data_IF_770434738727
#
_entry.id   IF_770434738727
#
_cell.length_a   1.000
_cell.length_b   1.000
_cell.length_c   1.000
_cell.angle_alpha   90.00
_cell.angle_beta   90.00
_cell.angle_gamma   90.00
#
_symmetry.space_group_name_H-M   'P 1'
#
loop_
_entity.id
_entity.type
_entity.pdbx_description
1 polymer ?
#
# COMPACT_ATOMS: atom_id res chain seq x y z
N UNK A 1 -4.17 -16.57 -14.21
CA UNK A 1 -4.44 -16.68 -12.20
C UNK A 1 -3.66 -15.05 -12.04
N UNK A 2 -2.07 -15.71 -13.37
CA UNK A 2 -1.10 -14.31 -13.15
C UNK A 2 -1.82 -13.06 -14.00
N UNK A 3 -2.61 -13.40 -15.13
CA UNK A 3 -2.81 -12.28 -16.05
C UNK A 3 -4.14 -11.53 -14.97
N UNK A 4 -4.90 -12.28 -14.91
CA UNK A 4 -6.07 -11.47 -13.44
C UNK A 4 -5.94 -11.20 -12.42
N UNK A 5 -4.90 -11.38 -11.75
CA UNK A 5 -4.39 -10.80 -10.62
C UNK A 5 -3.64 -9.66 -11.30
N UNK A 6 -2.68 -9.29 -11.85
CA UNK A 6 -2.11 -8.30 -12.21
C UNK A 6 -3.48 -6.84 -12.98
N UNK A 7 -4.16 -7.63 -13.67
CA UNK A 7 -5.48 -6.57 -14.54
C UNK A 7 -6.35 -6.02 -13.15
N UNK A 8 -6.41 -6.89 -12.03
CA UNK A 8 -7.03 -6.73 -10.92
C UNK A 8 -6.49 -5.34 -9.69
N UNK A 9 -5.32 -5.75 -10.34
CA UNK A 9 -4.53 -4.91 -8.81
C UNK A 9 -4.51 -3.21 -9.87
N UNK A 10 -4.33 -3.33 -11.07
CA UNK A 10 -4.60 -1.73 -11.42
C UNK A 10 -5.98 -1.46 -11.72
N UNK A 11 -6.89 -2.33 -12.14
CA UNK A 11 -8.60 -1.65 -11.73
C UNK A 11 -8.94 -1.13 -10.45
N UNK A 12 -8.65 -1.74 -9.42
CA UNK A 12 -8.52 -1.03 -8.18
C UNK A 12 -7.91 -0.46 -8.25
N UNK A 13 -7.21 0.14 -8.55
CA UNK A 13 -6.03 1.07 -8.22
C UNK A 13 -7.08 2.38 -8.39
N UNK A 14 -8.00 2.57 -9.69
CA UNK A 14 -9.10 3.58 -9.61
C UNK A 14 -10.02 3.87 -8.43
N UNK A 15 -10.65 2.97 -7.92
CA UNK A 15 -11.53 2.79 -6.44
C UNK A 15 -10.76 3.33 -5.50
N UNK A 16 -9.78 2.56 -5.48
CA UNK A 16 -9.08 2.56 -4.32
C UNK A 16 -7.94 4.30 -4.11
N UNK A 17 -7.82 5.23 -5.36
CA UNK A 17 -7.62 6.49 -4.96
C UNK A 17 -8.97 7.01 -4.84
N UNK A 18 -10.22 6.71 -5.55
CA UNK A 18 -11.65 7.69 -4.77
C UNK A 18 -11.64 7.42 -3.57
N UNK A 19 -11.58 6.04 -2.97
CA UNK A 19 -11.91 6.03 -1.66
C UNK A 19 -10.95 6.54 -0.88
N UNK A 20 -9.61 6.97 -1.12
CA UNK A 20 -8.62 7.66 -0.47
C UNK A 20 -9.03 9.58 -0.16
N UNK A 21 -9.71 9.99 -1.34
CA UNK A 21 -9.80 11.33 -1.86
C UNK A 21 -10.94 11.52 -0.90
N UNK A 22 -12.07 10.56 -0.79
CA UNK A 22 -13.20 10.98 -0.19
C UNK A 22 -13.90 10.56 0.72
N UNK A 23 -13.08 9.43 1.73
CA UNK A 23 -13.36 9.19 2.92
C UNK A 23 -12.02 8.85 3.71
N UNK A 24 -10.84 8.15 3.24
CA UNK A 24 -10.08 7.80 4.41
C UNK A 24 -9.05 8.96 4.34
N UNK A 25 -8.73 9.67 3.41
CA UNK A 25 -7.56 10.65 3.42
C UNK A 25 -5.95 9.66 2.95
N UNK A 26 -5.22 9.96 2.08
CA UNK A 26 -4.25 9.49 1.73
C UNK A 26 -3.25 8.91 2.50
N UNK A 27 -3.13 9.35 3.51
CA UNK A 27 -2.40 8.33 4.60
C UNK A 27 -2.82 7.35 5.35
N UNK A 28 -4.26 7.29 4.97
CA UNK A 28 -4.88 6.03 5.91
C UNK A 28 -4.86 4.93 5.05
N UNK A 29 -4.89 5.40 3.63
CA UNK A 29 -5.48 4.57 2.66
C UNK A 29 -3.42 3.71 2.35
N UNK A 30 -3.10 4.48 2.58
CA UNK A 30 -1.37 3.78 2.57
C UNK A 30 -1.03 3.04 3.66
N UNK A 31 -1.48 3.31 4.64
CA UNK A 31 -1.52 2.71 5.98
C UNK A 31 -2.59 1.25 5.91
N UNK A 32 -3.55 1.54 5.85
CA UNK A 32 -4.18 -0.34 5.55
C UNK A 32 -4.06 -0.92 4.09
N UNK A 33 -3.35 -0.23 3.08
CA UNK A 33 -3.14 -1.06 2.24
C UNK A 33 -1.82 -1.38 1.99
N UNK A 34 -0.79 -1.18 3.15
CA UNK A 34 0.33 -1.71 3.34
C UNK A 34 -0.16 -2.47 4.50
N UNK A 35 -0.93 -2.98 5.78
CA UNK A 35 -1.01 -3.72 6.16
C UNK A 35 -1.91 -5.13 5.86
N UNK A 36 -3.07 -4.77 4.54
CA UNK A 36 -3.57 -5.89 3.64
C UNK A 36 -2.19 -6.66 2.96
N UNK A 37 -1.60 -5.85 2.21
CA UNK A 37 -0.23 -6.73 1.64
C UNK A 37 0.78 -7.54 2.22
N UNK A 38 1.02 -6.86 3.57
CA UNK A 38 1.46 -7.69 4.85
C UNK A 38 0.79 -9.47 4.83
N UNK A 39 -0.20 -8.63 5.23
CA UNK A 39 -1.13 -9.86 5.55
C UNK A 39 -1.44 -11.32 4.55
N UNK A 40 -1.69 -10.60 3.28
CA UNK A 40 -1.63 -11.50 2.16
C UNK A 40 -0.36 -12.26 1.62
N UNK A 41 0.94 -11.43 1.73
CA UNK A 41 2.21 -12.23 1.51
C UNK A 41 2.38 -13.32 2.50
N UNK A 42 2.29 -12.98 3.95
CA UNK A 42 1.90 -13.56 5.10
C UNK A 42 1.33 -15.11 4.58
N UNK A 43 -0.05 -14.47 3.86
CA UNK A 43 -1.12 -16.04 3.55
C UNK A 43 0.08 -16.94 2.00
N UNK A 44 0.24 -16.54 1.64
CA UNK A 44 0.86 -17.20 0.03
C UNK A 44 2.39 -17.95 0.76
N UNK A 45 2.63 -17.49 1.91
CA UNK A 45 3.90 -18.05 2.70
C UNK A 45 3.52 -19.48 3.52
N UNK A 46 2.23 -19.35 3.44
CA UNK A 46 1.58 -20.88 4.69
C UNK A 46 1.01 -21.54 3.01
N UNK A 47 1.26 -23.18 3.09
CA UNK A 47 0.95 -23.83 2.11
C UNK A 47 -0.75 -23.93 2.04
N UNK A 48 -1.75 -23.57 0.88
CA UNK A 48 -2.73 -23.65 0.80
C UNK A 48 -3.43 -23.27 0.21
N UNK A 49 -4.49 -23.99 -1.07
CA UNK A 49 -4.84 -23.44 -1.76
C UNK A 49 -6.21 -21.95 -1.53
N UNK A 50 -6.43 -22.28 -0.30
CA UNK A 50 -7.48 -21.08 0.52
C UNK A 50 -6.74 -19.68 0.42
N UNK A 51 -5.44 -20.48 0.99
CA UNK A 51 -4.23 -19.40 2.08
C UNK A 51 -3.83 -18.31 0.82
N UNK A 52 -3.96 -19.12 -0.32
CA UNK A 52 -2.94 -18.63 -1.47
C UNK A 52 -4.07 -17.46 -2.33
N UNK A 53 -5.65 -18.35 -2.80
CA UNK A 53 -6.19 -17.20 -2.98
C UNK A 53 -6.97 -16.21 -2.69
N UNK A 54 -6.72 -16.42 -1.02
CA UNK A 54 -6.79 -15.27 0.26
C UNK A 54 -5.84 -14.04 -0.44
N UNK A 55 -4.42 -14.68 -0.01
CA UNK A 55 -3.41 -13.64 -0.10
C UNK A 55 -3.46 -13.05 -1.38
N UNK A 56 -3.47 -13.61 -2.37
CA UNK A 56 -3.89 -12.64 -3.96
C UNK A 56 -4.86 -11.66 -3.59
N UNK A 57 -5.80 -12.17 -2.81
CA UNK A 57 -7.05 -10.71 -3.03
C UNK A 57 -7.00 -9.79 -1.70
N UNK A 58 -5.91 -10.46 -0.55
CA UNK A 58 -5.52 -9.40 0.30
C UNK A 58 -4.62 -8.53 -0.23
N UNK A 59 -3.95 -8.84 -1.15
CA UNK A 59 -2.97 -7.72 -2.08
C UNK A 59 -3.31 -7.52 -3.32
N UNK A 60 -4.48 -7.34 -3.81
CA UNK A 60 -5.10 -7.12 -4.84
C UNK A 60 -5.83 -5.76 -4.55
N UNK A 61 -6.31 -5.59 -2.83
CA UNK A 61 -7.18 -4.70 -2.29
C UNK A 61 -5.80 -3.94 -2.03
N UNK A 62 -4.76 -4.21 -0.95
CA UNK A 62 -4.03 -3.68 -0.38
C UNK A 62 -3.15 -2.74 -1.62
N UNK A 63 -2.91 -3.08 -2.70
CA UNK A 63 -1.91 -2.55 -3.87
C UNK A 63 -2.91 -2.00 -4.45
N UNK A 64 -4.22 -1.49 -4.45
CA UNK A 64 -5.29 -0.84 -5.01
C UNK A 64 -5.62 0.45 -4.19
N UNK A 65 -5.19 0.56 -3.13
CA UNK A 65 -5.57 1.15 -1.76
C UNK A 65 -3.77 2.10 -1.62
N UNK A 66 -2.60 1.31 -1.79
CA UNK A 66 -0.81 1.80 -1.61
C UNK A 66 -0.66 2.58 -2.57
N UNK A 67 -0.63 2.12 -3.86
CA UNK A 67 0.05 2.32 -4.81
C UNK A 67 -0.46 3.99 -5.36
N UNK A 68 -1.57 4.16 -5.62
CA UNK A 68 -2.13 5.73 -6.31
C UNK A 68 -1.82 6.56 -5.33
N UNK A 69 -2.23 5.91 -4.14
CA UNK A 69 -1.80 7.32 -2.85
C UNK A 69 -0.64 7.49 -2.34
N UNK A 70 0.40 6.78 -2.42
CA UNK A 70 1.80 6.77 -2.51
C UNK A 70 2.65 7.70 -3.20
N UNK A 71 2.32 7.98 -4.47
CA UNK A 71 2.23 8.60 -5.54
C UNK A 71 1.78 10.46 -5.48
N UNK A 72 0.49 10.17 -4.92
CA UNK A 72 -0.28 11.28 -4.17
C UNK A 72 0.39 12.06 -3.47
N UNK A 73 0.49 11.69 -2.17
CA UNK A 73 1.09 12.11 -1.05
C UNK A 73 2.80 12.54 -1.32
N UNK A 74 3.42 11.82 -2.42
CA UNK A 74 5.08 12.58 -2.77
C UNK A 74 4.09 14.13 -3.43
N UNK A 75 3.15 14.17 -4.32
CA UNK A 75 2.68 14.83 -4.93
C UNK A 75 2.39 16.45 -4.09
N UNK A 76 2.06 15.80 -2.49
CA UNK A 76 1.68 17.05 -2.09
C UNK A 76 2.30 17.70 -1.09
N UNK A 77 3.77 16.47 -1.19
CA UNK A 77 4.65 17.36 0.11
C UNK A 77 5.75 18.65 -0.63
N UNK A 78 5.10 18.70 -2.28
CA UNK A 78 6.00 20.01 -2.74
C UNK A 78 4.62 20.70 -3.21
N UNK A 79 4.99 21.80 -3.19
CA UNK A 79 4.44 22.75 -3.74
C UNK A 79 4.01 22.49 -5.64
N UNK A 80 3.13 23.05 -5.97
CA UNK A 80 3.04 23.16 -7.36
C UNK A 80 4.40 23.83 -8.42
N UNK A 81 4.72 24.89 -7.67
CA UNK A 81 5.64 25.64 -7.80
C UNK A 81 7.20 25.56 -7.21
N UNK A 82 7.22 24.42 -6.81
CA UNK A 82 8.39 23.71 -5.68
C UNK A 82 9.62 23.18 -7.09
N UNK A 83 10.54 24.02 -6.80
CA UNK A 83 11.52 23.41 -8.05
C UNK A 83 12.32 21.95 -7.33
N UNK A 84 12.09 21.37 -6.30
CA UNK A 84 12.78 20.38 -5.95
C UNK A 84 11.72 18.94 -5.88
N UNK A 85 9.86 19.75 -6.87
CA UNK A 85 9.27 18.55 -6.51
C UNK A 85 9.73 17.28 -7.78
N UNK A 86 10.33 17.87 -8.79
CA UNK A 86 11.21 16.77 -9.92
C UNK A 86 11.90 15.89 -9.33
N UNK A 87 12.58 16.58 -8.61
CA UNK A 87 14.09 15.84 -7.64
C UNK A 87 13.29 14.82 -7.08
N UNK A 88 11.77 15.00 -6.33
CA UNK A 88 11.33 14.28 -4.83
C UNK A 88 10.74 13.28 -6.27
N UNK A 89 10.11 13.36 -7.13
CA UNK A 89 9.74 12.11 -7.60
C UNK A 89 10.88 11.33 -8.61
N UNK A 90 11.74 12.00 -9.07
CA UNK A 90 12.70 11.13 -9.54
C UNK A 90 13.51 10.17 -8.25
N UNK A 91 13.78 10.93 -7.27
CA UNK A 91 13.77 9.71 -6.09
C UNK A 91 13.15 8.68 -5.61
N UNK A 92 11.61 9.18 -5.75
CA UNK A 92 10.62 7.99 -5.51
C UNK A 92 10.55 7.20 -6.56
N UNK A 93 10.68 7.24 -7.85
CA UNK A 93 10.81 6.18 -9.05
C UNK A 93 11.72 5.52 -8.68
N UNK A 94 13.12 5.99 -8.35
CA UNK A 94 14.92 5.59 -8.24
C UNK A 94 14.17 4.19 -7.02
N UNK A 95 13.77 4.68 -5.53
CA UNK A 95 13.76 4.05 -4.92
C UNK A 95 12.44 2.61 -5.14
N UNK A 96 11.53 2.83 -5.92
CA UNK A 96 10.90 1.83 -6.35
C UNK A 96 11.40 1.08 -7.16
N UNK A 97 12.15 1.11 -8.63
CA UNK A 97 13.17 0.77 -9.69
C UNK A 97 13.78 -0.43 -8.72
N UNK A 98 14.80 0.62 -7.46
CA UNK A 98 15.96 -0.17 -6.51
C UNK A 98 15.10 -1.17 -6.15
N UNK A 99 14.00 -1.30 -5.57
CA UNK A 99 13.26 -2.06 -4.76
C UNK A 99 13.17 -3.06 -5.12
N UNK A 100 12.51 -3.12 -6.51
CA UNK A 100 11.72 -4.11 -7.67
C UNK A 100 12.85 -5.05 -8.25
N UNK A 101 14.27 -4.49 -8.20
CA UNK A 101 15.38 -5.00 -8.59
C UNK A 101 16.02 -6.18 -7.74
N UNK A 102 15.95 -5.56 -6.30
CA UNK A 102 16.84 -6.07 -5.16
C UNK A 102 15.47 -7.06 -4.58
N UNK A 103 14.12 -7.58 -4.69
CA UNK A 103 13.17 -7.72 -4.67
C UNK A 103 13.18 -9.49 -5.53
N UNK A 104 13.41 -8.88 -6.56
CA UNK A 104 13.39 -10.20 -7.90
C UNK A 104 14.39 -10.68 -7.48
N UNK A 105 15.55 -10.21 -7.22
CA UNK A 105 16.93 -11.25 -6.84
C UNK A 105 16.97 -12.16 -6.03
N UNK A 106 16.58 -11.47 -4.45
CA UNK A 106 16.48 -11.95 -2.79
C UNK A 106 15.48 -12.82 -3.01
N UNK A 107 14.16 -12.58 -3.20
CA UNK A 107 12.93 -12.95 -3.03
C UNK A 107 12.72 -14.67 -4.28
N UNK A 108 13.41 -13.96 -5.62
CA UNK A 108 13.41 -15.23 -6.60
C UNK A 108 14.03 -16.28 -5.84
N UNK A 109 15.29 -16.00 -5.66
CA UNK A 109 16.28 -16.92 -5.36
C UNK A 109 15.61 -17.77 -3.86
N UNK A 110 15.34 -17.06 -3.07
CA UNK A 110 14.95 -17.89 -1.97
C UNK A 110 13.49 -18.51 -2.46
N UNK A 111 13.01 -18.25 -3.15
CA UNK A 111 11.97 -18.89 -3.84
C UNK A 111 12.36 -20.33 -4.40
N UNK A 112 13.75 -20.07 -5.00
CA UNK A 112 13.84 -21.06 -6.00
C UNK A 112 15.02 -22.52 -5.10
N UNK A 113 15.76 -21.68 -4.10
CA UNK A 113 16.62 -22.73 -3.39
C UNK A 113 15.99 -22.97 -1.73
N UNK A 114 15.17 -22.63 -1.47
CA UNK A 114 14.92 -22.68 0.13
C UNK A 114 12.74 -22.99 -0.22
N UNK A 115 12.35 -22.76 -0.93
CA UNK A 115 11.21 -23.15 -1.22
C UNK A 115 10.46 -21.70 -0.75
N UNK A 116 9.26 -21.18 -1.82
CA UNK A 116 8.53 -19.79 -2.34
C UNK A 116 7.69 -19.48 -0.85
N UNK A 117 7.50 -19.89 0.67
CA UNK A 117 7.18 -20.03 1.51
C UNK A 117 8.32 -18.64 2.10
N UNK A 118 9.53 -18.89 1.88
CA UNK A 118 10.72 -17.98 2.37
C UNK A 118 10.97 -16.83 1.11
N UNK A 119 10.27 -17.06 0.12
CA UNK A 119 10.55 -15.57 -1.11
C UNK A 119 9.20 -14.71 -0.54
N UNK A 120 7.55 -15.13 -0.36
CA UNK A 120 6.97 -14.78 -0.07
C UNK A 120 7.33 -13.83 1.67
N UNK A 121 7.50 -15.05 2.29
CA UNK A 121 7.87 -14.38 4.04
C UNK A 121 9.18 -13.09 4.08
N UNK A 122 10.07 -13.51 3.26
CA UNK A 122 11.03 -11.81 2.86
C UNK A 122 10.79 -10.99 2.54
N UNK A 123 9.67 -10.92 1.43
CA UNK A 123 8.49 -10.04 0.93
C UNK A 123 7.55 -9.28 2.01
N UNK A 124 7.20 -10.27 2.81
CA UNK A 124 6.25 -9.83 4.00
C UNK A 124 7.14 -8.81 5.26
N UNK A 125 8.19 -9.19 5.45
CA UNK A 125 9.38 -8.66 5.96
C UNK A 125 10.12 -7.76 5.19
N UNK A 126 10.11 -6.69 4.35
CA UNK A 126 10.27 -5.96 3.97
C UNK A 126 8.76 -5.22 3.77
N UNK A 127 8.19 -5.47 3.55
CA UNK A 127 6.69 -4.75 3.67
C UNK A 127 6.51 -3.96 4.92
N UNK A 128 6.62 -4.87 6.22
CA UNK A 128 6.74 -4.43 7.39
C UNK A 128 7.91 -3.23 7.89
N UNK A 129 9.01 -3.75 6.89
CA UNK A 129 10.04 -2.82 7.33
C UNK A 129 9.81 -1.23 6.58
N UNK A 130 9.00 -1.22 5.34
CA UNK A 130 8.78 -0.16 4.53
C UNK A 130 7.44 0.50 5.35
N UNK A 131 6.56 -0.26 6.36
CA UNK A 131 5.49 -0.28 7.16
C UNK A 131 5.81 0.69 7.98
N UNK A 132 6.77 0.26 9.11
CA UNK A 132 7.27 0.91 10.29
C UNK A 132 8.29 2.47 9.95
N UNK A 133 9.01 2.49 8.91
CA UNK A 133 9.23 3.40 8.35
C UNK A 133 8.11 4.62 7.92
N UNK A 134 6.89 4.30 7.27
CA UNK A 134 6.11 5.17 6.87
C UNK A 134 5.48 5.39 8.08
N UNK A 135 4.71 4.18 9.54
CA UNK A 135 4.58 5.33 10.37
C UNK A 135 5.31 5.89 11.16
N UNK A 136 6.77 5.68 11.42
CA UNK A 136 7.55 6.26 12.01
C UNK A 136 7.88 8.07 11.23
N UNK A 137 7.90 7.94 9.68
CA UNK A 137 7.73 9.22 8.83
C UNK A 137 6.36 10.11 9.14
N UNK A 138 5.75 9.58 9.65
CA UNK A 138 4.28 9.96 10.09
C UNK A 138 4.36 12.09 10.27
N UNK A 139 5.43 11.93 11.20
CA UNK A 139 5.44 13.47 12.22
C UNK A 139 6.01 14.29 11.12
N UNK A 140 7.11 13.59 9.78
CA UNK A 140 7.38 14.90 8.60
C UNK A 140 6.46 14.98 7.83
N UNK A 141 5.20 14.40 7.49
CA UNK A 141 4.53 14.79 6.92
C UNK A 141 3.62 15.75 6.98
N UNK A 142 3.48 16.48 7.82
CA UNK A 142 2.78 17.53 7.95
C UNK A 142 1.61 18.65 8.43
N UNK A 143 1.15 16.76 8.65
CA UNK A 143 -1.00 16.93 8.25
C UNK A 143 -1.45 16.63 7.04
N UNK A 144 0.18 16.68 6.33
CA UNK A 144 -0.85 16.30 4.56
C UNK A 144 -1.34 14.73 4.05
N UNK A 145 -1.75 14.54 3.54
CA UNK A 145 -2.65 13.43 3.08
C UNK A 145 -3.59 13.07 4.15
N UNK A 146 -4.09 14.33 4.83
CA UNK A 146 -5.24 13.93 6.00
C UNK A 146 -6.52 14.15 5.20
N UNK A 147 -7.73 13.15 5.85
CA UNK A 147 -8.76 13.25 5.27
C UNK A 147 -9.24 14.83 4.87
N UNK A 148 -10.11 14.84 3.39
CA UNK A 148 -10.57 16.07 2.80
C UNK A 148 -11.41 16.87 4.04
N UNK A 149 -11.96 16.10 4.36
CA UNK A 149 -13.41 16.70 5.15
C UNK A 149 -13.70 16.19 6.91
N UNK A 150 -13.16 16.31 7.36
CA UNK A 150 -13.00 15.67 9.13
C UNK A 150 -14.66 15.28 9.84
N UNK A 151 -15.53 16.28 9.21
CA UNK A 151 -17.26 16.00 9.47
C UNK A 151 -17.84 15.05 8.60
N UNK A 152 -17.31 14.70 7.66
CA UNK A 152 -18.09 14.02 7.42
C UNK A 152 -17.77 12.34 8.08
N UNK A 153 -16.25 12.23 8.09
CA UNK A 153 -16.17 10.98 9.23
C UNK A 153 -16.77 10.90 10.25
N UNK A 154 -16.95 12.07 10.84
CA UNK A 154 -17.79 11.74 12.29
C UNK A 154 -19.81 11.49 11.93
N UNK A 155 -19.85 11.16 10.38
CA UNK A 155 -21.39 11.14 10.39
C UNK A 155 -21.61 10.03 10.85
N UNK A 156 -22.66 9.88 11.32
CA UNK A 156 -23.27 8.21 11.73
C UNK A 156 -23.72 7.56 10.59
N UNK A 157 -23.10 6.27 10.05
CA UNK A 157 -23.42 5.45 8.79
C UNK A 157 -24.23 4.42 8.97
N UNK A 158 -24.46 4.04 10.45
CA UNK A 158 -25.44 2.91 10.66
C UNK A 158 -25.73 3.16 12.48
N UNK A 159 -26.86 3.70 12.52
CA UNK A 159 -27.12 4.19 14.42
C UNK A 159 -25.83 4.75 14.92
N UNK A 160 -25.92 3.98 15.92
CA UNK A 160 -24.25 4.55 16.81
C UNK A 160 -22.83 4.69 16.06
N UNK A 161 -22.79 3.73 14.85
CA UNK A 161 -21.36 3.23 14.43
C UNK A 161 -21.38 4.35 13.53
N UNK A 162 -20.03 5.49 13.88
CA UNK A 162 -19.43 6.64 13.25
C UNK A 162 -18.74 5.63 11.88
N UNK A 163 -18.59 6.94 11.13
CA UNK A 163 -17.71 5.67 9.99
C UNK A 163 -16.05 6.25 10.33
N UNK A 164 -15.84 7.48 11.09
CA UNK A 164 -14.39 7.13 11.69
C UNK A 164 -13.80 5.87 12.28
N UNK A 165 -15.19 5.51 13.17
CA UNK A 165 -14.88 3.87 13.70
C UNK A 165 -15.22 2.72 12.58
N UNK A 166 -15.21 2.69 11.70
CA UNK A 166 -15.13 1.45 10.96
C UNK A 166 -14.12 1.77 9.52
N UNK A 167 -12.92 3.13 9.96
CA UNK A 167 -11.66 3.34 9.41
C UNK A 167 -10.68 3.65 10.33
#
# INVERSE_FOLDING_TARGET
VYGTYVALVYMLSLPGGWVADRILGLRRSVFYGGILIMFGQLSLAVPGAKLFYLGLALIIFGTGLLKPNVSAIVGELYGKDDARRDAGFTLYYYGINLGSFWAAILCGWLGQEIGWWAGFGAASIGMAIGYVVFVLGKPMLDGKGEPPDPVKLKKSVAGPIKLEWLI
#
